data_IF_817144418668
#
_entry.id   IF_817144418668
#
_cell.length_a   1.000
_cell.length_b   1.000
_cell.length_c   1.000
_cell.angle_alpha   90.00
_cell.angle_beta   90.00
_cell.angle_gamma   90.00
#
_symmetry.space_group_name_H-M   'P 1'
#
loop_
_entity.id
_entity.type
_entity.pdbx_description
1 polymer ?
#
# COMPACT_ATOMS: atom_id res chain seq x y z
N UNK A 1 3.56 10.88 13.15
CA UNK A 1 3.35 11.63 14.15
C UNK A 1 1.93 12.16 15.24
N UNK A 2 1.17 11.67 14.36
CA UNK A 2 -0.48 11.52 14.94
C UNK A 2 -0.48 10.31 16.24
N UNK A 3 -0.15 8.92 15.82
CA UNK A 3 -0.06 8.07 16.76
C UNK A 3 0.50 8.63 18.35
N UNK A 4 1.59 9.38 18.20
CA UNK A 4 2.53 10.14 19.35
C UNK A 4 1.60 10.97 19.96
N UNK A 5 1.31 12.08 19.21
CA UNK A 5 0.63 13.30 19.78
C UNK A 5 -0.44 12.17 20.41
N UNK A 6 -1.40 11.80 19.56
CA UNK A 6 -2.86 10.88 20.15
C UNK A 6 -2.22 10.27 21.85
N UNK A 7 -0.93 9.37 21.58
CA UNK A 7 -0.41 8.80 23.15
C UNK A 7 -0.11 9.29 24.12
N UNK A 8 0.03 10.56 23.72
CA UNK A 8 0.57 11.80 24.46
C UNK A 8 -0.76 12.66 24.87
N UNK A 9 -1.78 12.30 24.79
CA UNK A 9 -2.97 12.69 25.28
C UNK A 9 -3.81 14.24 24.12
N UNK A 10 -3.26 14.54 23.13
CA UNK A 10 -3.61 15.60 21.83
C UNK A 10 -4.84 14.49 21.42
N UNK A 11 -5.71 15.61 21.33
CA UNK A 11 -7.07 15.05 20.51
C UNK A 11 -6.49 15.65 18.91
N UNK A 12 -7.48 14.60 18.39
CA UNK A 12 -6.83 14.80 16.73
C UNK A 12 -8.16 14.99 16.21
N UNK A 13 -7.86 16.33 15.70
CA UNK A 13 -8.96 16.29 14.07
C UNK A 13 -8.63 16.27 13.25
N UNK A 14 -9.76 15.61 12.34
CA UNK A 14 -9.55 15.46 10.88
C UNK A 14 -9.88 16.40 10.31
N UNK A 15 -10.04 17.46 9.67
CA UNK A 15 -10.72 18.24 9.33
C UNK A 15 -12.00 17.73 7.74
N UNK A 16 -12.46 18.18 7.46
CA UNK A 16 -14.02 17.37 6.22
C UNK A 16 -13.59 18.21 5.19
N UNK A 17 -12.34 18.91 4.90
CA UNK A 17 -12.22 20.00 3.87
C UNK A 17 -10.60 19.97 3.95
N UNK A 18 -10.10 19.69 2.86
CA UNK A 18 -8.67 20.23 2.55
C UNK A 18 -8.36 21.47 3.04
N UNK A 19 -7.09 21.76 3.40
CA UNK A 19 -7.34 23.38 3.85
C UNK A 19 -6.02 23.60 3.02
N UNK A 20 -4.64 22.76 2.68
CA UNK A 20 -3.37 22.93 2.64
C UNK A 20 -2.84 21.85 1.51
N UNK A 21 -2.52 22.45 0.60
CA UNK A 21 -1.60 21.44 -0.90
C UNK A 21 -0.16 21.79 -0.09
N UNK A 22 0.50 20.29 -0.29
CA UNK A 22 1.96 20.94 -0.43
C UNK A 22 2.44 20.88 -2.08
N UNK A 23 3.35 21.67 -2.07
CA UNK A 23 3.85 22.64 -3.57
C UNK A 23 5.35 21.19 -3.64
N UNK A 24 4.93 20.54 -4.17
CA UNK A 24 5.60 19.78 -4.74
C UNK A 24 6.23 19.84 -5.73
N UNK A 25 5.93 20.50 -6.72
CA UNK A 25 6.29 20.59 -8.25
C UNK A 25 7.06 21.54 -8.64
N UNK A 26 7.81 22.14 -7.43
CA UNK A 26 8.97 23.18 -7.46
C UNK A 26 10.24 22.45 -8.31
N UNK A 27 10.00 22.61 -9.75
CA UNK A 27 11.29 22.34 -10.29
C UNK A 27 12.55 22.80 -9.81
N UNK A 28 13.06 24.56 -9.76
CA UNK A 28 13.57 25.04 -9.66
C UNK A 28 14.18 25.14 -7.99
N UNK A 29 13.53 24.34 -7.00
CA UNK A 29 13.68 24.55 -5.56
C UNK A 29 14.63 23.46 -5.53
N UNK A 30 15.53 23.45 -4.71
CA UNK A 30 16.23 22.22 -3.95
C UNK A 30 15.62 21.30 -3.19
N UNK A 31 15.19 20.32 -2.91
CA UNK A 31 14.65 19.40 -2.72
C UNK A 31 15.62 18.53 -1.58
N UNK A 32 15.46 17.96 -0.49
CA UNK A 32 16.41 17.39 0.58
C UNK A 32 17.16 16.36 -0.25
N UNK A 33 16.70 15.26 -0.78
CA UNK A 33 17.29 14.02 -1.65
C UNK A 33 18.35 15.12 -3.17
N UNK A 34 18.38 16.08 -3.28
CA UNK A 34 18.49 16.66 -3.94
C UNK A 34 20.42 17.18 -3.48
N UNK A 35 19.83 17.40 -2.13
CA UNK A 35 21.11 18.14 -1.82
C UNK A 35 22.11 17.44 -0.55
N UNK A 36 21.25 16.02 0.40
CA UNK A 36 21.50 15.60 0.97
C UNK A 36 21.90 14.13 0.04
N UNK A 37 23.00 14.49 -1.20
CA UNK A 37 23.08 13.04 -2.06
C UNK A 37 24.36 12.34 -1.96
N UNK A 38 24.88 11.71 -2.34
CA UNK A 38 26.38 10.30 -2.20
C UNK A 38 27.35 11.37 -2.05
N UNK A 39 27.31 12.25 -2.93
CA UNK A 39 28.29 13.42 -3.41
C UNK A 39 28.66 14.38 -2.29
N UNK A 40 27.59 14.67 -1.77
CA UNK A 40 27.76 15.82 -0.66
C UNK A 40 27.76 14.96 0.87
N UNK A 41 28.08 13.54 0.88
CA UNK A 41 28.07 12.65 1.54
C UNK A 41 29.72 12.52 1.70
N UNK A 42 30.13 12.26 0.44
CA UNK A 42 31.74 12.03 0.01
C UNK A 42 32.17 13.35 0.33
N UNK A 43 31.95 14.43 0.17
CA UNK A 43 32.61 15.97 0.16
C UNK A 43 32.56 16.21 1.88
N UNK A 44 31.87 15.61 2.41
CA UNK A 44 32.29 15.76 4.20
C UNK A 44 31.23 16.68 4.40
N UNK A 45 30.17 17.60 3.39
CA UNK A 45 29.19 18.25 3.55
C UNK A 45 27.82 18.11 4.50
N UNK A 46 27.62 16.83 4.38
CA UNK A 46 26.43 16.24 5.40
C UNK A 46 27.02 14.87 5.53
N UNK A 47 26.53 14.50 7.06
CA UNK A 47 27.29 12.60 7.26
C UNK A 47 26.64 11.87 7.06
N UNK A 48 25.15 11.66 6.38
CA UNK A 48 24.26 10.78 5.92
C UNK A 48 23.44 11.50 4.37
N UNK A 49 23.44 10.50 3.49
CA UNK A 49 22.69 10.86 2.78
C UNK A 49 21.22 10.47 2.68
N UNK A 50 20.47 11.24 2.37
CA UNK A 50 18.88 11.44 2.18
C UNK A 50 18.53 9.87 2.27
N UNK A 51 18.71 8.72 1.61
CA UNK A 51 18.25 7.72 1.94
C UNK A 51 18.19 6.51 2.95
N UNK A 52 19.85 7.04 3.09
CA UNK A 52 20.25 6.60 4.58
C UNK A 52 19.54 7.11 5.73
N UNK A 53 18.47 7.95 5.68
CA UNK A 53 18.50 9.18 7.05
C UNK A 53 17.05 8.31 7.11
N UNK A 54 16.05 7.97 5.52
CA UNK A 54 15.31 7.57 5.44
C UNK A 54 14.80 5.71 6.12
N UNK A 55 15.96 5.13 5.58
CA UNK A 55 16.06 3.87 6.19
C UNK A 55 15.78 4.26 7.89
N UNK A 56 16.44 4.79 9.05
CA UNK A 56 17.05 4.41 9.46
C UNK A 56 15.55 5.72 10.40
N UNK A 57 14.54 6.77 9.65
CA UNK A 57 13.54 6.96 10.31
C UNK A 57 12.51 6.04 10.16
N UNK A 58 12.39 4.96 8.94
CA UNK A 58 11.43 4.79 8.64
C UNK A 58 11.73 3.21 9.74
N UNK A 59 12.98 2.85 10.05
CA UNK A 59 13.45 1.75 11.03
C UNK A 59 12.14 2.03 12.51
N UNK A 60 12.50 3.29 13.03
CA UNK A 60 12.24 3.61 13.90
C UNK A 60 10.61 4.22 14.02
N UNK A 61 9.91 4.22 12.71
CA UNK A 61 8.20 3.81 12.70
C UNK A 61 7.62 3.08 12.68
N UNK A 62 8.27 1.94 12.12
CA UNK A 62 8.19 0.54 12.30
C UNK A 62 8.64 0.08 13.55
N UNK A 63 9.05 0.29 14.84
CA UNK A 63 9.91 -0.15 15.79
C UNK A 63 8.38 0.37 16.86
N UNK A 64 8.26 1.73 16.09
CA UNK A 64 7.07 2.35 17.30
C UNK A 64 5.63 2.24 17.06
N UNK A 65 5.41 1.60 16.04
CA UNK A 65 4.17 0.80 15.43
C UNK A 65 3.76 -0.23 16.16
N UNK A 66 4.93 -1.05 16.47
CA UNK A 66 4.83 -2.41 16.98
C UNK A 66 5.15 -3.38 15.88
N UNK A 67 5.73 -3.02 14.41
CA UNK A 67 5.29 -4.05 13.16
C UNK A 67 6.79 -4.56 13.16
N UNK A 68 7.54 -3.66 13.07
CA UNK A 68 8.70 -4.81 13.37
C UNK A 68 9.53 -5.11 14.39
N UNK A 69 10.38 -5.90 15.31
CA UNK A 69 10.73 -5.70 16.63
C UNK A 69 12.27 -5.21 16.15
N UNK A 70 12.50 -4.23 15.85
CA UNK A 70 13.94 -3.45 16.11
C UNK A 70 14.18 -3.02 17.19
N UNK A 71 15.37 -2.74 17.66
CA UNK A 71 16.13 -2.68 18.66
C UNK A 71 16.62 -0.97 17.82
N UNK A 72 15.66 -0.25 17.65
CA UNK A 72 15.90 1.05 17.28
C UNK A 72 15.57 2.56 18.43
N UNK A 73 16.44 3.04 18.71
CA UNK A 73 16.38 4.28 19.68
C UNK A 73 15.79 5.37 19.39
N UNK A 74 14.48 5.21 19.99
CA UNK A 74 13.58 6.15 19.76
C UNK A 74 13.44 7.73 20.25
N UNK A 75 14.50 7.50 21.40
CA UNK A 75 14.88 8.68 22.65
C UNK A 75 13.47 9.16 23.00
N UNK A 76 13.44 10.75 22.84
CA UNK A 76 12.45 11.79 23.28
C UNK A 76 11.23 10.97 21.89
N UNK A 77 11.24 10.67 21.36
CA UNK A 77 10.21 10.32 20.61
C UNK A 77 9.22 8.96 20.44
N UNK A 78 9.24 8.57 21.33
CA UNK A 78 8.25 7.54 22.29
C UNK A 78 6.89 7.89 21.71
N UNK A 79 6.48 6.54 22.35
CA UNK A 79 4.44 6.77 22.64
C UNK A 79 4.47 7.90 23.80
N UNK A 80 3.37 8.23 23.95
CA UNK A 80 3.00 8.37 25.41
C UNK A 80 2.14 7.53 26.42
N UNK A 81 1.97 8.31 27.11
CA UNK A 81 1.30 7.17 28.36
C UNK A 81 -0.05 7.70 28.40
N UNK A 82 -0.60 8.69 28.32
CA UNK A 82 -2.27 9.21 28.36
C UNK A 82 -3.23 8.38 27.33
N UNK A 83 -3.10 7.36 26.71
CA UNK A 83 -3.57 6.88 25.58
C UNK A 83 -2.92 5.83 25.06
N UNK A 84 -3.25 4.69 25.03
CA UNK A 84 -2.73 3.60 24.13
C UNK A 84 -2.79 3.15 22.68
N UNK A 85 -1.81 3.10 22.14
CA UNK A 85 -1.51 2.68 20.63
C UNK A 85 -2.64 1.81 20.18
N UNK A 86 -3.26 0.47 20.97
CA UNK A 86 -4.11 -0.38 20.54
C UNK A 86 -5.79 0.55 20.65
N UNK A 87 -5.82 2.01 21.19
CA UNK A 87 -6.23 2.66 21.26
C UNK A 87 -6.79 3.71 20.04
N UNK A 88 -5.76 4.00 19.53
CA UNK A 88 -5.34 4.46 18.29
C UNK A 88 -5.78 3.56 17.18
N UNK A 89 -5.54 2.40 17.01
CA UNK A 89 -5.40 1.55 16.23
C UNK A 89 -7.22 1.64 16.38
N UNK A 90 -8.05 1.43 17.29
CA UNK A 90 -9.25 1.21 17.26
C UNK A 90 -9.80 2.45 16.62
N UNK A 91 -9.67 3.72 17.06
CA UNK A 91 -10.04 4.92 16.79
C UNK A 91 -10.07 4.92 15.10
N UNK A 92 -8.92 4.36 14.07
CA UNK A 92 -8.84 4.51 13.07
C UNK A 92 -9.19 3.33 12.29
N UNK A 93 -9.76 2.57 13.09
CA UNK A 93 -10.03 0.74 12.50
C UNK A 93 -8.79 0.35 11.48
N UNK A 94 -7.22 0.40 12.02
CA UNK A 94 -6.18 0.12 11.12
C UNK A 94 -5.80 -0.96 12.32
N UNK A 95 -5.20 -2.25 12.47
CA UNK A 95 -3.86 -3.06 12.89
C UNK A 95 -2.61 -3.23 12.36
N UNK A 96 -1.78 -1.89 12.77
CA UNK A 96 -0.95 -1.84 11.98
C UNK A 96 0.37 -3.31 11.90
N UNK A 97 0.33 -4.49 12.84
CA UNK A 97 1.18 -5.46 13.36
C UNK A 97 0.58 -6.36 12.06
N UNK A 98 -0.89 -6.23 11.58
CA UNK A 98 -1.50 -7.64 10.81
C UNK A 98 -1.49 -6.88 9.54
N UNK A 99 -1.60 -5.73 9.66
CA UNK A 99 -1.52 -4.29 8.15
C UNK A 99 -2.95 -4.82 7.35
N UNK A 100 -4.49 -4.80 8.80
CA UNK A 100 -5.57 -5.12 8.45
C UNK A 100 -6.06 -3.89 8.73
N UNK A 101 -7.21 -3.58 8.06
CA UNK A 101 -8.46 -2.45 8.32
C UNK A 101 -9.68 -2.94 8.60
N UNK A 102 -10.64 -1.80 9.16
CA UNK A 102 -11.78 -1.94 9.34
C UNK A 102 -12.96 -1.92 8.23
N UNK A 103 -13.68 -2.70 7.41
CA UNK A 103 -14.59 -2.48 6.41
C UNK A 103 -14.61 -0.89 5.94
N UNK A 104 -15.52 -0.12 6.84
CA UNK A 104 -16.05 0.84 6.83
C UNK A 104 -15.03 2.07 6.59
N UNK A 105 -13.37 1.83 6.81
CA UNK A 105 -12.65 2.50 6.72
C UNK A 105 -12.00 2.85 4.79
N UNK A 106 -12.06 1.70 4.35
CA UNK A 106 -12.29 1.32 3.05
C UNK A 106 -13.25 1.28 2.10
N UNK A 107 -14.69 1.49 2.87
CA UNK A 107 -15.89 1.06 2.18
C UNK A 107 -16.33 2.72 1.66
N UNK A 108 -17.41 2.64 0.89
CA UNK A 108 -18.24 3.86 0.25
C UNK A 108 -17.94 5.08 1.27
N UNK A 109 -18.05 5.10 3.07
CA UNK A 109 -18.05 6.65 3.29
C UNK A 109 -16.82 6.97 4.09
N UNK A 110 -15.80 5.87 3.40
CA UNK A 110 -14.63 6.41 3.97
C UNK A 110 -14.05 6.71 5.28
N UNK A 111 -14.93 5.89 6.47
CA UNK A 111 -14.47 6.19 7.76
C UNK A 111 -13.78 6.70 8.59
N UNK A 112 -13.46 7.47 8.77
CA UNK A 112 -11.89 8.55 9.15
C UNK A 112 -11.26 8.14 10.91
N UNK A 113 -12.69 7.83 11.87
CA UNK A 113 -12.97 8.28 13.39
C UNK A 113 -13.77 7.30 13.68
N UNK A 114 -13.68 6.46 14.71
CA UNK A 114 -14.79 5.66 15.39
C UNK A 114 -15.00 5.77 17.13
N UNK A 115 -15.76 6.25 16.73
CA UNK A 115 -16.19 6.62 18.15
C UNK A 115 -16.10 5.90 19.34
N UNK A 116 -17.08 5.05 18.57
CA UNK A 116 -17.11 4.02 19.78
C UNK A 116 -15.75 2.71 20.19
N UNK A 117 -15.40 2.47 20.96
CA UNK A 117 -14.38 1.43 21.18
C UNK A 117 -14.98 0.21 21.08
N UNK A 118 -13.92 -0.97 20.37
CA UNK A 118 -14.73 -2.67 20.33
C UNK A 118 -14.87 -3.22 21.74
N UNK A 119 -15.91 -3.58 22.30
CA UNK A 119 -16.03 -4.07 23.62
C UNK A 119 -15.07 -5.42 23.62
N UNK A 120 -14.66 -6.18 22.83
CA UNK A 120 -13.51 -7.21 22.56
C UNK A 120 -12.57 -7.11 21.39
N UNK A 121 -11.51 -7.80 21.78
CA UNK A 121 -10.10 -6.97 21.06
C UNK A 121 -10.34 -8.32 20.15
N UNK A 122 -10.58 -9.40 20.09
CA UNK A 122 -10.69 -10.47 19.31
C UNK A 122 -12.03 -10.43 18.31
N UNK A 123 -13.13 -10.47 18.74
CA UNK A 123 -14.18 -9.94 17.78
C UNK A 123 -13.75 -8.85 16.83
N UNK A 124 -13.09 -7.24 17.46
CA UNK A 124 -12.85 -6.58 16.03
C UNK A 124 -11.78 -7.05 15.47
N UNK A 125 -10.79 -7.82 15.64
CA UNK A 125 -9.78 -8.44 14.96
C UNK A 125 -10.43 -9.15 13.76
N UNK A 126 -11.24 -10.03 14.25
CA UNK A 126 -11.88 -11.22 13.13
C UNK A 126 -13.10 -10.18 12.10
N UNK A 127 -13.12 -8.97 12.60
CA UNK A 127 -13.77 -7.92 12.00
C UNK A 127 -12.88 -7.49 10.24
N UNK A 128 -12.04 -7.59 10.85
CA UNK A 128 -10.93 -6.98 10.07
C UNK A 128 -10.45 -7.32 8.73
N UNK A 129 -10.42 -6.89 7.80
CA UNK A 129 -10.37 -7.31 6.00
C UNK A 129 -8.51 -6.73 5.68
N UNK A 130 -8.06 -7.33 5.03
CA UNK A 130 -6.46 -7.22 4.51
C UNK A 130 -6.51 -6.90 3.04
N UNK A 131 -5.76 -5.43 2.98
CA UNK A 131 -6.19 -4.97 1.82
C UNK A 131 -5.09 -5.59 0.65
N UNK A 132 -5.11 -6.54 -0.50
CA UNK A 132 -4.12 -6.19 -1.07
C UNK A 132 -3.52 -5.68 -2.12
N UNK A 133 -2.59 -4.44 -2.57
CA UNK A 133 -2.44 -3.60 -3.26
C UNK A 133 -1.22 -4.47 -4.16
N UNK A 134 -0.54 -4.29 -5.43
CA UNK A 134 0.38 -4.47 -6.05
C UNK A 134 0.61 -3.74 -7.55
N UNK A 135 1.10 -3.57 -7.98
CA UNK A 135 1.69 -2.51 -9.50
C UNK A 135 2.58 -3.73 -10.25
N UNK A 136 2.39 -4.62 -11.04
CA UNK A 136 3.19 -4.90 -12.05
C UNK A 136 3.48 -4.31 -13.78
N UNK A 137 4.51 -4.07 -13.44
CA UNK A 137 5.19 -4.37 -14.70
C UNK A 137 5.70 -4.85 -16.02
N UNK A 138 4.88 -5.10 -16.61
CA UNK A 138 4.34 -6.28 -17.74
C UNK A 138 4.97 -4.96 -19.11
N UNK A 139 5.75 -6.39 -20.23
CA UNK A 139 6.23 -5.76 -21.13
C UNK A 139 4.93 -6.10 -22.45
N UNK A 140 4.96 -5.30 -22.92
CA UNK A 140 4.29 -5.27 -24.35
C UNK A 140 3.97 -6.68 -24.76
N UNK A 141 5.71 -7.47 -24.97
CA UNK A 141 5.76 -8.79 -26.01
C UNK A 141 5.46 -9.67 -24.84
N UNK A 142 5.29 -9.69 -23.52
CA UNK A 142 4.54 -10.79 -22.41
C UNK A 142 3.34 -10.72 -22.97
N UNK A 143 2.24 -9.06 -22.93
CA UNK A 143 1.14 -9.62 -22.31
C UNK A 143 0.62 -8.05 -23.33
N UNK A 144 0.29 -8.17 -24.28
CA UNK A 144 -0.54 -6.67 -25.01
C UNK A 144 -1.85 -6.63 -24.86
N UNK A 145 -1.99 -5.81 -23.54
CA UNK A 145 -3.52 -5.28 -23.26
C UNK A 145 -4.04 -4.43 -24.26
N UNK A 146 -3.33 -4.08 -25.49
CA UNK A 146 -3.97 -2.86 -26.65
C UNK A 146 -4.58 -3.86 -28.33
N UNK A 147 -4.44 -5.44 -27.69
CA UNK A 147 -4.90 -6.27 -28.50
C UNK A 147 -6.64 -6.20 -29.03
N UNK A 148 -7.13 -6.29 -30.15
CA UNK A 148 -8.68 -6.15 -30.30
C UNK A 148 -9.43 -7.58 -30.74
N UNK A 149 -8.74 -8.22 -31.14
CA UNK A 149 -8.54 -10.17 -30.90
C UNK A 149 -8.94 -10.67 -29.91
N UNK A 150 -8.60 -9.86 -28.79
CA UNK A 150 -8.41 -10.63 -27.61
C UNK A 150 -10.17 -9.75 -26.92
N UNK A 151 -10.97 -10.71 -26.09
CA UNK A 151 -12.77 -10.55 -25.93
C UNK A 151 -12.21 -10.39 -24.60
N UNK A 152 -11.71 -10.78 -23.60
CA UNK A 152 -11.61 -10.34 -22.37
C UNK A 152 -9.79 -10.93 -21.81
N UNK A 153 -9.45 -10.34 -20.55
CA UNK A 153 -8.41 -11.04 -20.00
C UNK A 153 -8.73 -11.70 -18.61
N UNK A 154 -8.34 -13.07 -18.37
CA UNK A 154 -8.13 -13.69 -17.24
C UNK A 154 -7.04 -12.95 -15.98
N UNK A 155 -7.48 -12.40 -15.08
CA UNK A 155 -6.22 -11.84 -14.27
C UNK A 155 -6.77 -13.03 -13.09
N UNK A 156 -6.12 -13.92 -12.74
CA UNK A 156 -5.89 -14.31 -11.48
C UNK A 156 -4.98 -14.44 -10.45
N UNK A 157 -5.04 -14.27 -9.22
CA UNK A 157 -3.98 -13.88 -8.23
C UNK A 157 -3.97 -15.42 -7.33
N UNK A 158 -2.53 -16.18 -7.35
CA UNK A 158 -2.81 -17.26 -6.54
C UNK A 158 -2.05 -17.15 -5.17
N UNK A 159 -2.51 -17.89 -4.63
CA UNK A 159 -1.30 -18.68 -2.91
C UNK A 159 -0.47 -19.35 -3.15
N UNK A 160 0.52 -19.51 -2.15
CA UNK A 160 1.46 -20.55 -2.39
C UNK A 160 0.95 -22.51 -2.60
N UNK A 161 -0.24 -22.54 -2.19
CA UNK A 161 -1.14 -24.18 -2.48
C UNK A 161 -1.64 -24.08 -4.07
N UNK A 162 -1.33 -22.69 -4.61
CA UNK A 162 -2.00 -23.09 -6.40
C UNK A 162 -3.52 -22.57 -6.04
N UNK A 163 -4.09 -22.10 -4.77
CA UNK A 163 -5.18 -21.76 -4.67
C UNK A 163 -5.56 -20.43 -5.19
N UNK A 164 -6.54 -20.41 -5.44
CA UNK A 164 -7.47 -19.11 -6.31
C UNK A 164 -7.81 -17.66 -5.47
N UNK A 165 -7.16 -16.89 -4.95
CA UNK A 165 -6.99 -15.69 -4.21
C UNK A 165 -8.29 -14.53 -4.82
N UNK A 166 -7.95 -14.65 -5.72
CA UNK A 166 -8.69 -13.49 -6.59
C UNK A 166 -8.58 -13.89 -8.25
N UNK A 167 -10.06 -13.58 -8.58
CA UNK A 167 -9.88 -13.37 -10.07
C UNK A 167 -10.79 -12.68 -10.87
N UNK A 168 -10.52 -12.30 -11.90
CA UNK A 168 -11.76 -11.25 -12.70
C UNK A 168 -11.03 -11.33 -14.00
N UNK A 169 -12.25 -11.45 -14.76
CA UNK A 169 -12.10 -10.94 -16.44
C UNK A 169 -12.61 -9.80 -16.83
N UNK A 170 -11.58 -9.10 -17.34
CA UNK A 170 -11.53 -7.74 -17.34
C UNK A 170 -11.71 -7.76 -18.85
N UNK A 171 -12.89 -7.16 -19.70
CA UNK A 171 -12.44 -6.55 -21.08
C UNK A 171 -11.89 -5.57 -21.10
N UNK A 172 -11.78 -5.26 -22.41
CA UNK A 172 -11.20 -4.14 -23.12
C UNK A 172 -11.33 -2.52 -22.83
N UNK A 173 -12.24 -2.58 -22.16
CA UNK A 173 -13.02 -1.18 -21.66
C UNK A 173 -12.47 -1.39 -20.06
N UNK A 174 -12.77 -2.18 -19.26
CA UNK A 174 -12.31 -2.29 -18.22
C UNK A 174 -11.00 -2.14 -17.92
N UNK A 175 -9.99 -2.95 -18.78
CA UNK A 175 -8.53 -3.06 -18.50
C UNK A 175 -8.22 -1.90 -18.55
N UNK A 176 -8.65 -0.70 -19.26
CA UNK A 176 -8.08 0.73 -19.46
C UNK A 176 -7.97 1.72 -17.62
N UNK A 177 -8.94 1.09 -17.33
CA UNK A 177 -8.94 1.51 -15.49
C UNK A 177 -7.95 0.69 -14.83
N UNK A 178 -7.51 -0.29 -14.94
CA UNK A 178 -6.54 -1.01 -14.18
C UNK A 178 -4.87 -0.82 -14.86
N UNK A 179 -4.87 -0.47 -16.11
CA UNK A 179 -3.42 -0.62 -16.51
C UNK A 179 -3.07 1.25 -16.92
N UNK A 180 -1.92 1.53 -16.80
CA UNK A 180 -1.52 2.71 -16.97
C UNK A 180 -0.15 2.44 -18.22
N UNK A 181 -0.37 2.98 -19.57
CA UNK A 181 0.61 2.93 -20.34
C UNK A 181 1.94 4.08 -19.78
N UNK A 182 3.15 3.37 -19.32
CA UNK A 182 4.32 4.20 -18.83
C UNK A 182 4.84 4.49 -20.39
N UNK A 183 5.23 4.03 -21.35
CA UNK A 183 6.07 4.13 -22.41
C UNK A 183 5.26 3.42 -23.36
N UNK A 184 5.93 2.76 -24.89
CA UNK A 184 5.22 2.30 -26.31
C UNK A 184 5.56 0.54 -25.65
N UNK A 185 6.41 0.15 -24.56
CA UNK A 185 6.28 -1.29 -24.50
C UNK A 185 6.20 -1.00 -22.73
N UNK A 186 5.36 -0.85 -22.24
CA UNK A 186 5.30 -1.29 -20.57
C UNK A 186 4.22 -0.55 -20.47
N UNK A 187 3.58 -1.76 -19.55
CA UNK A 187 2.15 -1.21 -19.37
C UNK A 187 2.44 -1.38 -17.40
N UNK A 188 1.98 -0.69 -16.65
CA UNK A 188 1.67 -0.80 -15.12
C UNK A 188 0.27 -1.50 -14.84
N UNK A 189 -0.01 -2.17 -14.67
CA UNK A 189 -1.51 -2.97 -14.25
C UNK A 189 -1.25 -2.98 -12.60
N UNK A 190 -2.49 -2.44 -12.36
CA UNK A 190 -2.78 -2.36 -11.53
C UNK A 190 -3.88 -2.90 -10.33
N UNK A 191 -3.34 -3.91 -9.39
CA UNK A 191 -4.15 -5.11 -8.87
C UNK A 191 -4.97 -4.39 -7.53
N UNK A 192 -5.74 -4.43 -7.01
CA UNK A 192 -6.52 -4.27 -5.30
C UNK A 192 -7.49 -4.62 -5.57
N UNK A 193 -7.35 -5.67 -4.16
CA UNK A 193 -8.36 -6.21 -3.93
C UNK A 193 -8.68 -6.61 -2.55
N UNK A 194 -9.21 -7.46 -1.84
CA UNK A 194 -9.61 -7.03 -0.19
C UNK A 194 -9.96 -8.97 0.28
N UNK A 195 -9.36 -9.22 1.24
CA UNK A 195 -9.73 -10.52 1.88
C UNK A 195 -9.98 -10.30 3.75
N UNK A 196 -10.56 -11.50 3.82
CA UNK A 196 -10.61 -11.39 5.05
C UNK A 196 -10.20 -12.37 5.84
N UNK A 197 -9.09 -13.09 5.09
CA UNK A 197 -7.69 -13.71 6.20
C UNK A 197 -6.08 -13.68 4.77
N UNK A 198 -5.54 -13.74 5.93
CA UNK A 198 -3.89 -13.93 4.94
C UNK A 198 -3.92 -14.72 3.83
N UNK A 199 -4.71 -14.31 2.74
CA UNK A 199 -4.34 -15.57 1.47
C UNK A 199 -2.96 -15.70 1.17
N UNK A 200 -2.22 -15.33 1.92
CA UNK A 200 -0.63 -15.40 1.22
C UNK A 200 -0.47 -14.95 -0.17
N UNK A 201 -0.84 -14.62 -0.67
CA UNK A 201 -0.86 -14.25 -2.44
C UNK A 201 0.73 -14.54 -2.69
N UNK A 202 0.90 -14.97 -3.92
CA UNK A 202 2.38 -15.84 -4.39
C UNK A 202 2.78 -15.29 -5.80
N UNK A 203 1.99 -15.32 -6.96
CA UNK A 203 1.97 -15.15 -8.14
C UNK A 203 0.49 -14.61 -8.78
N UNK A 204 0.79 -13.95 -9.94
CA UNK A 204 -0.61 -13.41 -10.33
C UNK A 204 -0.14 -14.24 -11.94
N UNK A 205 -1.08 -14.65 -12.29
CA UNK A 205 -1.64 -15.27 -13.84
C UNK A 205 -2.38 -14.42 -14.60
N UNK A 206 -1.80 -14.25 -15.65
CA UNK A 206 -2.83 -13.62 -16.99
C UNK A 206 -2.79 -13.95 -18.02
N UNK A 207 -4.37 -13.99 -19.11
CA UNK A 207 -4.24 -14.90 -19.81
C UNK A 207 -5.73 -14.25 -20.80
N UNK A 208 -5.42 -14.38 -21.90
CA UNK A 208 -5.74 -13.77 -22.69
C UNK A 208 -7.21 -14.81 -23.29
N UNK A 209 -8.14 -14.40 -23.32
CA UNK A 209 -9.33 -14.98 -24.63
C UNK A 209 -9.75 -14.48 -25.73
N UNK A 210 -9.27 -15.23 -26.83
CA UNK A 210 -8.90 -14.99 -28.04
C UNK A 210 -10.16 -15.26 -28.88
N UNK A 211 -11.26 -14.40 -29.12
CA UNK A 211 -12.42 -14.39 -29.58
C UNK A 211 -12.77 -15.91 -30.58
N UNK A 212 -11.99 -16.21 -31.21
CA UNK A 212 -11.48 -17.46 -32.33
C UNK A 212 -10.47 -18.62 -31.74
N UNK A 213 -9.72 -18.70 -30.94
CA UNK A 213 -8.54 -19.09 -30.44
C UNK A 213 -8.64 -19.53 -29.01
N UNK A 214 -9.84 -19.33 -28.45
CA UNK A 214 -9.96 -19.69 -27.12
C UNK A 214 -8.72 -19.19 -25.95
N UNK A 215 -7.91 -20.05 -25.25
CA UNK A 215 -7.03 -19.22 -24.24
C UNK A 215 -5.58 -19.30 -25.10
N UNK A 216 -5.23 -18.00 -24.90
CA UNK A 216 -3.69 -18.08 -25.15
C UNK A 216 -2.86 -18.40 -24.20
N UNK A 217 -1.47 -17.59 -24.46
CA UNK A 217 -0.08 -17.85 -23.56
C UNK A 217 -0.12 -17.21 -22.14
N UNK A 218 0.35 -17.97 -20.92
CA UNK A 218 -0.23 -17.34 -19.57
C UNK A 218 0.79 -16.46 -19.38
N UNK A 219 0.97 -15.24 -19.03
CA UNK A 219 1.81 -14.52 -18.27
C UNK A 219 1.63 -14.71 -16.93
N UNK A 220 2.77 -15.55 -16.10
CA UNK A 220 3.06 -15.74 -14.77
C UNK A 220 3.98 -14.80 -14.51
N UNK A 221 3.57 -13.79 -12.95
CA UNK A 221 4.38 -12.77 -12.09
C UNK A 221 4.55 -13.17 -10.92
N UNK A 222 5.46 -12.98 -10.22
CA UNK A 222 5.22 -12.84 -8.62
C UNK A 222 4.49 -11.88 -8.13
N UNK A 223 3.31 -12.27 -7.29
CA UNK A 223 2.56 -10.98 -6.20
C UNK A 223 3.31 -10.43 -5.32
#
# INVERSE_FOLDING_TARGET
>A
MAARAFTHGYDCYAPHKILLWHFYTRSKHSKVWSDHNNEAKKSGAVKLAWWERDKIAKSRVRTLLGTEQNNAELGCYALGSQRSLQEFEYRLGVNFSKRAVHPDVVGTYKVSYFTDLPTAHEQWLESLILVNKKTLKIEKHEADFTREDVEWWHIGVYNAQNAQVMAEHVDISNMKKIITKTDDSIFELKLAFNTETDSNPRSVRICPYIRLQGWGDVVEKPW
#
